data_IF_287963405018
#
_entry.id   IF_287963405018
#
_cell.length_a   1.000
_cell.length_b   1.000
_cell.length_c   1.000
_cell.angle_alpha   90.00
_cell.angle_beta   90.00
_cell.angle_gamma   90.00
#
_symmetry.space_group_name_H-M   'P 1'
#
loop_
_entity.id
_entity.type
_entity.pdbx_description
1 polymer ?
#
# COMPACT_ATOMS: atom_id res chain seq x y z
N UNK A 1 0.63 3.73 24.45
CA UNK A 1 0.97 3.09 23.20
C UNK A 1 1.96 3.33 22.33
N UNK A 2 2.71 2.40 22.32
CA UNK A 2 4.39 2.60 21.91
C UNK A 2 4.15 2.89 20.31
N UNK A 3 4.49 3.70 19.52
CA UNK A 3 4.88 3.72 18.28
C UNK A 3 4.85 2.19 17.79
N UNK A 4 5.86 1.38 18.64
CA UNK A 4 6.37 -0.02 18.26
C UNK A 4 5.10 -0.85 17.82
N UNK A 5 4.19 -0.83 18.93
CA UNK A 5 3.10 -1.88 19.33
C UNK A 5 1.96 -1.50 18.05
N UNK A 6 1.98 0.34 17.62
CA UNK A 6 0.95 0.49 16.44
C UNK A 6 1.57 -0.15 14.85
N UNK A 7 2.67 -0.13 14.60
CA UNK A 7 3.05 -0.98 13.76
C UNK A 7 2.80 -2.34 13.77
N UNK A 8 3.27 -3.32 14.50
CA UNK A 8 2.77 -4.84 15.18
C UNK A 8 1.08 -4.83 14.75
N UNK A 9 0.48 -3.77 15.41
CA UNK A 9 -1.01 -4.28 15.73
C UNK A 9 -1.48 -3.62 13.86
N UNK A 10 -1.07 -3.03 13.06
CA UNK A 10 -0.79 -2.38 11.25
C UNK A 10 -0.71 -3.93 10.76
N UNK A 11 0.48 -4.70 10.92
CA UNK A 11 1.37 -5.46 9.73
C UNK A 11 0.09 -7.11 10.81
N UNK A 12 -0.08 -6.94 11.88
CA UNK A 12 -1.03 -8.42 12.21
C UNK A 12 -2.67 -8.41 11.70
N UNK A 13 -2.81 -6.59 11.20
CA UNK A 13 -4.27 -6.52 10.71
C UNK A 13 -4.35 -7.06 9.11
N UNK A 14 -3.22 -6.83 8.49
CA UNK A 14 -2.93 -7.32 7.14
C UNK A 14 -2.92 -8.57 7.12
N UNK A 15 -2.71 -9.38 7.83
CA UNK A 15 -2.10 -10.50 7.95
C UNK A 15 -3.44 -11.35 8.66
N UNK A 16 -4.13 -10.69 9.25
CA UNK A 16 -5.50 -11.44 10.00
C UNK A 16 -6.67 -11.20 8.53
N UNK A 17 -6.01 -10.34 7.66
CA UNK A 17 -6.80 -9.73 7.07
C UNK A 17 -6.81 -11.09 5.62
N UNK A 18 -5.59 -11.42 5.52
CA UNK A 18 -5.49 -12.60 4.35
C UNK A 18 -5.69 -14.16 4.88
N UNK A 19 -5.73 -14.04 6.07
CA UNK A 19 -6.36 -15.26 6.68
C UNK A 19 -8.35 -15.27 6.21
N UNK A 20 -8.88 -14.46 6.09
CA UNK A 20 -10.19 -14.38 5.53
C UNK A 20 -10.24 -15.81 4.54
N UNK A 21 -11.55 -16.47 4.65
CA UNK A 21 -12.13 -17.60 3.87
C UNK A 21 -13.36 -17.10 3.16
N UNK A 22 -13.27 -15.78 2.29
CA UNK A 22 -13.62 -15.67 1.45
C UNK A 22 -13.65 -15.93 0.09
N UNK A 23 -14.35 -15.46 -1.09
CA UNK A 23 -14.24 -15.84 -2.43
C UNK A 23 -13.13 -15.82 -3.31
N UNK A 24 -12.52 -14.82 -3.13
CA UNK A 24 -11.43 -14.05 -3.51
C UNK A 24 -10.45 -14.58 -2.78
N UNK A 25 -10.34 -14.71 -1.19
CA UNK A 25 -9.22 -15.28 -0.89
C UNK A 25 -8.56 -17.09 -1.39
N UNK A 26 -9.56 -17.60 -1.63
CA UNK A 26 -9.28 -18.70 -1.99
C UNK A 26 -8.77 -19.10 -3.45
N UNK A 27 -8.87 -18.28 -4.85
CA UNK A 27 -8.27 -17.99 -6.12
C UNK A 27 -6.69 -18.21 -5.61
N UNK A 28 -6.19 -18.54 -6.87
CA UNK A 28 -4.99 -19.04 -7.16
C UNK A 28 -3.60 -17.62 -6.97
N UNK A 29 -2.97 -17.33 -6.12
CA UNK A 29 -2.27 -16.21 -6.22
C UNK A 29 -1.85 -15.65 -6.79
N UNK A 30 -1.12 -16.69 -8.19
CA UNK A 30 -0.27 -16.25 -9.31
C UNK A 30 -1.74 -15.55 -10.38
N UNK A 31 -2.74 -16.05 -10.42
CA UNK A 31 -4.43 -15.26 -11.24
C UNK A 31 -4.21 -13.88 -10.69
N UNK A 32 -4.31 -14.09 -8.78
CA UNK A 32 -4.89 -12.08 -8.62
C UNK A 32 -3.36 -11.35 -8.74
N UNK A 33 -2.09 -11.74 -9.25
CA UNK A 33 -0.94 -11.39 -9.21
C UNK A 33 -0.89 -10.72 -10.76
N UNK A 34 -1.49 -11.67 -11.94
CA UNK A 34 -1.28 -11.44 -12.91
C UNK A 34 -2.46 -9.83 -13.29
N UNK A 35 -3.98 -10.57 -12.57
CA UNK A 35 -5.48 -9.51 -12.86
C UNK A 35 -4.44 -8.19 -12.10
N UNK A 36 -3.89 -8.09 -11.12
CA UNK A 36 -3.28 -6.98 -10.59
C UNK A 36 -2.38 -6.34 -11.29
N UNK A 37 -1.56 -6.79 -12.26
CA UNK A 37 -0.56 -6.00 -13.02
C UNK A 37 -0.89 -5.86 -14.15
N UNK A 38 -2.13 -6.76 -14.73
CA UNK A 38 -2.38 -6.30 -15.74
C UNK A 38 -3.50 -4.91 -15.83
N UNK A 39 -4.17 -5.17 -14.66
CA UNK A 39 -5.19 -3.73 -14.23
C UNK A 39 -4.50 -2.36 -14.16
N UNK A 40 -3.14 -2.62 -13.39
CA UNK A 40 -1.67 -1.12 -12.81
C UNK A 40 -1.59 -0.55 -14.92
N UNK A 41 -1.50 -1.54 -15.80
CA UNK A 41 -0.69 -1.64 -16.63
C UNK A 41 -1.81 -0.72 -17.37
N UNK A 42 -3.14 -1.43 -17.67
CA UNK A 42 -4.07 -0.92 -18.18
C UNK A 42 -4.37 0.79 -17.90
N UNK A 43 -4.72 0.66 -16.45
CA UNK A 43 -4.93 2.25 -15.78
C UNK A 43 -3.63 3.33 -16.44
N UNK A 44 -2.71 2.79 -15.73
CA UNK A 44 -1.66 3.71 -16.39
C UNK A 44 -1.61 4.33 -17.47
N UNK A 45 -1.88 3.18 -18.78
CA UNK A 45 -1.87 3.33 -20.23
C UNK A 45 -2.67 4.06 -20.74
N UNK A 46 -4.04 4.59 -19.76
CA UNK A 46 -5.34 5.26 -20.42
C UNK A 46 -4.61 6.97 -20.61
N UNK A 47 -5.48 7.49 -21.42
CA UNK A 47 -4.73 9.02 -22.17
C UNK A 47 -4.97 9.59 -20.54
N UNK A 48 -3.65 10.85 -20.64
CA UNK A 48 -3.36 11.25 -19.65
C UNK A 48 -4.33 12.65 -19.34
N UNK A 49 -5.26 13.08 -20.23
CA UNK A 49 -6.08 14.33 -20.51
C UNK A 49 -7.58 13.62 -20.40
N UNK A 50 -7.95 12.29 -20.25
CA UNK A 50 -9.65 11.70 -20.37
C UNK A 50 -10.13 11.38 -18.79
N UNK A 51 -10.72 12.39 -18.42
CA UNK A 51 -11.07 11.59 -16.62
C UNK A 51 -12.09 11.00 -17.32
N UNK A 52 -12.89 10.91 -17.94
CA UNK A 52 -13.95 10.00 -18.20
C UNK A 52 -13.63 8.40 -18.41
N UNK A 53 -12.33 8.43 -19.12
CA UNK A 53 -11.87 7.09 -19.50
C UNK A 53 -11.34 6.03 -18.60
N UNK A 54 -11.20 6.98 -17.02
CA UNK A 54 -10.85 6.43 -15.72
C UNK A 54 -12.44 6.14 -15.24
N UNK A 55 -13.64 6.34 -15.59
CA UNK A 55 -14.69 5.83 -14.69
C UNK A 55 -15.37 4.40 -14.86
N UNK A 56 -15.08 3.55 -15.38
CA UNK A 56 -15.44 2.19 -15.52
C UNK A 56 -13.84 1.60 -15.00
N UNK A 57 -12.74 1.77 -14.56
CA UNK A 57 -11.73 1.44 -13.62
C UNK A 57 -12.37 1.46 -12.04
N UNK A 58 -13.28 2.49 -11.53
CA UNK A 58 -13.32 2.36 -10.92
C UNK A 58 -14.28 1.16 -10.08
N UNK A 59 -15.19 0.28 -10.99
CA UNK A 59 -16.18 -0.94 -10.75
C UNK A 59 -14.72 -2.00 -10.29
N UNK A 60 -13.72 -1.86 -10.84
CA UNK A 60 -13.17 -3.26 -10.43
C UNK A 60 -12.71 -3.40 -9.06
N UNK A 61 -11.75 -2.37 -8.23
CA UNK A 61 -11.44 -2.00 -6.78
C UNK A 61 -12.95 -2.00 -5.88
N UNK A 62 -14.31 -1.63 -6.93
CA UNK A 62 -15.20 -1.49 -5.60
C UNK A 62 -15.54 -3.48 -5.71
N UNK A 63 -15.80 -4.45 -6.85
CA UNK A 63 -16.23 -4.89 -6.48
C UNK A 63 -15.24 -6.14 -5.84
N UNK A 64 -14.14 -5.89 -5.97
CA UNK A 64 -12.46 -6.92 -4.98
C UNK A 64 -13.08 -6.63 -3.31
N UNK A 65 -13.24 -5.06 -3.11
CA UNK A 65 -13.52 -4.93 -2.29
C UNK A 65 -14.64 -5.22 -1.15
N UNK A 66 -15.79 -5.09 -2.17
CA UNK A 66 -16.90 -6.01 -1.40
C UNK A 66 -16.63 -7.07 -1.36
N UNK A 67 -16.96 -8.08 -2.30
CA UNK A 67 -15.90 -9.61 -2.52
C UNK A 67 -15.41 -10.24 -1.57
N UNK A 68 -14.38 -9.25 -0.67
CA UNK A 68 -13.10 -9.57 -0.05
C UNK A 68 -13.71 -9.15 1.21
N UNK A 69 -14.99 -8.80 1.47
CA UNK A 69 -14.97 -8.20 2.73
C UNK A 69 -14.41 -7.19 3.60
N UNK A 70 -13.78 -6.50 3.24
CA UNK A 70 -12.43 -5.84 3.50
C UNK A 70 -13.10 -4.43 4.19
N UNK A 71 -12.62 -3.79 5.26
CA UNK A 71 -13.14 -2.87 5.94
C UNK A 71 -12.69 -1.78 5.28
N UNK A 72 -13.94 -1.12 4.58
CA UNK A 72 -13.70 0.00 3.63
C UNK A 72 -12.66 0.97 4.42
N UNK A 73 -12.97 1.60 5.77
CA UNK A 73 -13.18 2.58 6.04
C UNK A 73 -11.14 2.30 6.75
N UNK A 74 -11.03 1.35 6.84
CA UNK A 74 -9.59 1.65 6.97
C UNK A 74 -8.55 1.20 5.44
N UNK A 75 -9.06 0.66 4.59
CA UNK A 75 -8.70 0.82 3.53
C UNK A 75 -8.61 2.33 3.26
N UNK A 76 -9.49 3.44 2.84
CA UNK A 76 -9.44 4.51 2.71
C UNK A 76 -8.50 5.53 3.70
N UNK A 77 -8.39 4.63 5.49
CA UNK A 77 -7.62 5.63 5.62
C UNK A 77 -5.92 5.37 5.63
N UNK A 78 -6.02 4.30 5.28
CA UNK A 78 -4.50 3.70 4.49
C UNK A 78 -4.06 5.13 2.91
N UNK A 79 -5.32 4.70 2.67
CA UNK A 79 -4.79 5.90 0.87
C UNK A 79 -4.80 6.87 1.40
N UNK A 80 -5.49 7.75 2.29
CA UNK A 80 -4.99 8.84 2.93
C UNK A 80 -3.63 9.44 3.03
N UNK A 81 -3.39 8.38 3.76
CA UNK A 81 -1.87 8.82 4.04
C UNK A 81 -0.90 8.40 2.76
N UNK A 82 -1.04 8.36 1.67
CA UNK A 82 -0.48 8.07 0.59
C UNK A 82 -0.48 9.35 -0.34
N UNK A 83 -2.23 9.93 -0.42
CA UNK A 83 -2.56 11.33 -0.85
C UNK A 83 -1.58 12.52 -0.37
N UNK A 84 -1.05 12.97 0.39
CA UNK A 84 -0.03 14.18 0.46
C UNK A 84 1.26 13.65 -0.49
N UNK A 85 1.75 12.49 -0.87
CA UNK A 85 3.34 12.08 -1.46
C UNK A 85 2.61 12.23 -3.24
N UNK A 86 1.18 11.64 -3.18
CA UNK A 86 0.70 11.92 -4.36
C UNK A 86 0.32 13.13 -5.10
N UNK A 87 -0.29 14.23 -3.82
CA UNK A 87 -0.25 15.58 -4.42
C UNK A 87 1.05 16.22 -4.96
N UNK A 88 2.20 16.36 -3.47
CA UNK A 88 3.54 16.70 -3.56
C UNK A 88 4.12 16.41 -5.09
N UNK A 89 3.96 15.38 -5.44
CA UNK A 89 4.89 14.40 -7.04
C UNK A 89 3.72 15.24 -8.11
N UNK A 90 2.34 15.34 -8.18
CA UNK A 90 1.64 15.58 -9.30
C UNK A 90 1.42 17.27 -8.96
N UNK A 91 2.08 18.52 -8.11
CA UNK A 91 2.09 19.59 -8.59
C UNK A 91 2.96 20.03 -9.60
N UNK A 92 4.08 18.99 -9.69
CA UNK A 92 5.01 19.15 -11.07
C UNK A 92 4.65 19.67 -12.03
N UNK A 93 3.08 18.71 -12.35
CA UNK A 93 2.55 18.62 -13.41
C UNK A 93 1.53 20.14 -13.73
N UNK A 94 1.56 20.82 -12.87
CA UNK A 94 0.79 21.85 -13.12
C UNK A 94 1.28 23.54 -13.65
N UNK A 95 2.60 23.07 -13.56
CA UNK A 95 3.72 24.56 -13.83
C UNK A 95 4.65 23.87 -15.16
N UNK A 96 4.46 22.39 -15.81
CA UNK A 96 5.05 22.59 -16.72
C UNK A 96 3.99 22.50 -18.06
N UNK A 97 2.77 23.08 -17.90
CA UNK A 97 1.49 22.96 -18.82
C UNK A 97 0.38 23.82 -18.87
N UNK A 98 0.50 24.97 -19.29
CA UNK A 98 0.02 25.92 -19.21
C UNK A 98 -1.01 26.17 -20.21
N UNK A 99 -1.40 25.68 -20.83
CA UNK A 99 -2.12 25.83 -21.64
C UNK A 99 -3.49 25.61 -21.90
N UNK A 100 -4.26 26.55 -22.07
CA UNK A 100 -5.92 26.38 -21.69
C UNK A 100 -6.47 25.19 -22.60
N UNK A 101 -7.32 24.70 -21.64
CA UNK A 101 -8.06 23.49 -22.29
C UNK A 101 -9.99 23.64 -21.76
N UNK A 102 -10.73 23.48 -22.30
CA UNK A 102 -12.22 23.61 -22.11
C UNK A 102 -13.00 21.90 -21.81
N UNK A 103 -12.76 21.56 -20.15
CA UNK A 103 -13.42 20.33 -19.91
C UNK A 103 -14.49 20.60 -19.36
N UNK A 104 -15.34 19.45 -19.58
CA UNK A 104 -16.60 19.85 -19.33
C UNK A 104 -17.24 21.38 -19.12
N UNK A 105 -17.30 22.02 -20.12
CA UNK A 105 -17.37 23.05 -20.13
C UNK A 105 -16.88 24.19 -19.22
N UNK A 106 -15.73 23.87 -18.03
CA UNK A 106 -14.79 24.63 -17.56
C UNK A 106 -13.62 25.17 -18.24
N UNK A 107 -13.78 26.24 -18.29
CA UNK A 107 -11.97 26.70 -18.94
C UNK A 107 -11.13 26.31 -17.60
N UNK A 108 -9.94 25.30 -17.96
CA UNK A 108 -9.26 24.67 -16.95
C UNK A 108 -7.70 24.66 -17.65
N UNK A 109 -6.54 24.62 -17.06
CA UNK A 109 -5.77 24.43 -18.08
C UNK A 109 -5.09 23.01 -18.14
N UNK A 110 -4.33 22.46 -19.16
CA UNK A 110 -3.70 20.82 -19.09
C UNK A 110 -3.16 20.67 -18.30
N UNK A 111 -2.29 21.23 -17.22
CA UNK A 111 -1.61 20.88 -16.20
C UNK A 111 -2.43 20.82 -14.46
N UNK A 112 -3.64 21.02 -14.88
CA UNK A 112 -4.62 21.13 -13.77
C UNK A 112 -5.47 19.62 -13.99
N UNK A 113 -5.42 19.66 -14.93
CA UNK A 113 -6.48 17.97 -16.07
C UNK A 113 -5.10 16.57 -15.66
N UNK A 114 -4.13 17.04 -16.29
CA UNK A 114 -3.43 16.09 -16.23
C UNK A 114 -2.78 15.55 -14.59
N UNK A 115 -2.81 16.43 -13.54
CA UNK A 115 -2.41 16.36 -12.10
C UNK A 115 -3.93 15.47 -11.84
N UNK A 116 -4.95 15.94 -11.90
CA UNK A 116 -6.80 14.92 -11.67
C UNK A 116 -6.18 13.93 -11.83
N UNK A 117 -5.98 13.68 -13.19
CA UNK A 117 -6.02 12.22 -13.90
C UNK A 117 -4.79 11.75 -13.41
N UNK A 118 -3.75 12.20 -12.96
CA UNK A 118 -2.21 11.53 -12.39
C UNK A 118 -2.62 10.80 -11.03
N UNK A 119 -3.73 11.73 -9.70
CA UNK A 119 -3.73 11.44 -8.89
C UNK A 119 -5.25 10.39 -8.89
N UNK A 120 -6.05 10.09 -9.58
CA UNK A 120 -7.15 9.29 -9.24
C UNK A 120 -6.31 8.25 -9.97
N UNK A 121 -5.93 8.04 -11.42
CA UNK A 121 -4.71 6.66 -11.52
C UNK A 121 -3.96 5.98 -10.54
N UNK A 122 -2.98 7.05 -9.86
CA UNK A 122 -2.22 6.72 -8.51
C UNK A 122 -3.04 6.21 -7.51
N UNK A 123 -4.73 6.73 -7.53
CA UNK A 123 -5.70 6.36 -5.92
C UNK A 123 -5.98 4.75 -6.51
N UNK A 124 -6.07 4.43 -7.74
CA UNK A 124 -7.06 3.00 -8.20
C UNK A 124 -6.09 2.27 -8.10
N UNK A 125 -4.65 2.85 -8.98
CA UNK A 125 -3.28 1.63 -8.62
C UNK A 125 -3.03 0.83 -7.59
N UNK A 126 -2.79 2.09 -6.27
CA UNK A 126 -3.06 2.12 -4.97
C UNK A 126 -4.08 0.94 -4.07
N UNK A 127 -5.28 1.53 -4.49
CA UNK A 127 -6.36 1.12 -3.74
C UNK A 127 -6.12 -1.13 -4.26
N UNK A 128 -5.96 -1.12 -5.51
CA UNK A 128 -6.26 -2.62 -6.19
C UNK A 128 -4.86 -3.36 -5.42
N UNK A 129 -3.64 -2.69 -5.86
CA UNK A 129 -1.98 -3.32 -4.69
C UNK A 129 -2.32 -3.10 -3.51
N UNK A 130 -3.10 -2.49 -2.82
CA UNK A 130 -3.86 -2.70 -1.25
C UNK A 130 -4.52 -4.49 -0.97
N UNK A 131 -5.88 -4.16 -2.16
CA UNK A 131 -6.76 -5.45 -1.81
C UNK A 131 -5.70 -6.81 -1.77
N UNK A 132 -4.93 -6.78 -3.08
CA UNK A 132 -4.14 -7.31 -3.73
C UNK A 132 -3.24 -8.10 -2.86
N UNK A 133 -2.38 -7.49 -1.64
CA UNK A 133 -1.84 -7.47 -0.52
C UNK A 133 -2.50 -8.20 0.40
N UNK A 134 -4.03 -7.77 0.75
CA UNK A 134 -4.55 -7.86 2.06
C UNK A 134 -5.56 -9.42 1.43
N UNK A 135 -5.61 -10.05 0.08
CA UNK A 135 -6.49 -10.68 -0.37
C UNK A 135 -5.59 -12.35 -0.28
N UNK A 136 -3.95 -11.78 -0.98
CA UNK A 136 -3.00 -13.20 -0.51
C UNK A 136 -2.13 -13.42 0.11
N UNK A 137 -1.75 -12.48 1.04
CA UNK A 137 -0.76 -12.11 2.18
C UNK A 137 0.67 -12.67 1.83
N UNK A 138 1.61 -12.98 2.66
CA UNK A 138 3.54 -12.68 2.05
C UNK A 138 3.22 -14.00 1.38
N UNK A 139 2.84 -15.13 2.75
CA UNK A 139 3.32 -16.59 1.80
C UNK A 139 2.60 -17.24 0.64
N UNK A 140 1.61 -17.02 0.74
CA UNK A 140 1.30 -17.13 -0.20
C UNK A 140 1.53 -16.60 -1.96
N UNK A 141 1.86 -15.19 -1.59
CA UNK A 141 2.70 -14.85 -2.89
C UNK A 141 4.37 -15.27 -2.80
N UNK A 142 5.27 -15.17 -1.88
CA UNK A 142 5.96 -15.86 -2.34
C UNK A 142 5.96 -17.35 -2.78
N UNK A 143 4.75 -17.90 -2.49
CA UNK A 143 4.60 -19.27 -3.01
C UNK A 143 4.34 -19.39 -4.49
N UNK A 144 3.28 -17.98 -4.91
CA UNK A 144 3.32 -17.31 -6.35
C UNK A 144 4.56 -17.35 -7.09
N UNK A 145 5.24 -16.62 -6.63
CA UNK A 145 6.45 -16.09 -7.34
C UNK A 145 7.19 -17.47 -7.81
N UNK A 146 7.35 -18.46 -6.54
CA UNK A 146 8.12 -19.74 -6.84
C UNK A 146 7.63 -20.14 -8.21
N UNK A 147 6.48 -20.22 -8.03
CA UNK A 147 5.68 -21.06 -9.16
C UNK A 147 5.69 -20.25 -11.31
N UNK A 148 6.28 -19.02 -10.85
CA UNK A 148 6.58 -18.05 -12.17
C UNK A 148 7.97 -18.49 -12.55
N UNK A 149 8.37 -18.81 -11.56
CA UNK A 149 9.84 -19.22 -11.77
C UNK A 149 10.75 -18.27 -11.61
N UNK A 150 10.21 -17.41 -10.81
CA UNK A 150 11.31 -16.32 -9.93
C UNK A 150 11.99 -17.08 -9.48
N UNK A 151 13.46 -16.30 -9.30
CA UNK A 151 14.68 -17.14 -8.96
C UNK A 151 14.77 -17.36 -7.09
N UNK A 152 14.53 -17.97 -6.48
CA UNK A 152 14.22 -18.98 -5.48
C UNK A 152 15.02 -17.93 -4.34
N UNK A 153 16.14 -17.55 -4.53
CA UNK A 153 16.98 -17.05 -3.59
C UNK A 153 16.15 -15.39 -3.39
N UNK A 154 15.74 -14.93 -4.13
CA UNK A 154 15.30 -13.79 -3.82
C UNK A 154 13.63 -13.76 -3.00
N UNK A 155 12.92 -14.97 -3.40
CA UNK A 155 11.51 -15.38 -2.83
C UNK A 155 12.05 -15.94 -1.12
N UNK A 156 13.16 -16.34 -1.05
CA UNK A 156 13.48 -16.80 0.21
C UNK A 156 13.74 -15.85 1.32
N UNK A 157 14.73 -14.62 0.64
CA UNK A 157 15.31 -13.56 0.91
C UNK A 157 13.97 -12.54 1.63
N UNK A 158 12.82 -12.72 0.85
CA UNK A 158 11.44 -11.80 1.16
C UNK A 158 10.69 -12.72 2.31
N UNK A 159 10.75 -13.91 2.41
CA UNK A 159 10.12 -14.74 3.58
C UNK A 159 11.07 -14.45 4.99
N UNK A 160 12.02 -14.47 4.33
CA UNK A 160 13.02 -14.41 6.04
C UNK A 160 12.84 -12.81 6.49
N UNK A 161 12.65 -11.52 5.44
CA UNK A 161 12.75 -10.36 5.71
C UNK A 161 11.35 -10.22 6.72
N UNK A 162 9.94 -10.61 5.97
CA UNK A 162 8.81 -10.55 6.86
C UNK A 162 8.87 -11.29 7.98
N UNK A 163 9.56 -12.41 8.20
CA UNK A 163 9.43 -13.17 9.62
C UNK A 163 10.53 -12.02 10.50
N UNK A 164 11.73 -11.70 10.14
CA UNK A 164 12.43 -10.94 10.84
C UNK A 164 11.73 -10.15 11.59
N UNK A 165 11.09 -9.35 10.67
CA UNK A 165 10.34 -8.03 10.90
C UNK A 165 9.16 -8.12 12.23
N UNK A 166 8.58 -9.67 12.51
CA UNK A 166 8.11 -9.26 14.27
C UNK A 166 9.07 -9.87 14.86
N UNK A 167 10.03 -10.48 14.73
CA UNK A 167 11.65 -10.57 15.78
C UNK A 167 12.55 -9.59 16.49
N UNK A 168 12.51 -8.84 15.39
CA UNK A 168 13.42 -7.50 15.78
C UNK A 168 12.18 -6.87 16.38
N UNK A 169 10.77 -6.22 16.30
CA UNK A 169 9.99 -5.43 16.79
C UNK A 169 9.73 -6.12 18.31
N UNK A 170 9.21 -7.44 18.39
CA UNK A 170 9.47 -7.93 19.30
C UNK A 170 10.71 -8.09 20.48
N UNK A 171 11.88 -7.82 20.17
CA UNK A 171 13.34 -7.73 20.78
C UNK A 171 13.14 -6.40 21.41
N UNK A 172 12.71 -5.29 19.78
CA UNK A 172 12.82 -4.24 20.60
C UNK A 172 11.64 -3.48 21.56
N UNK A 173 10.51 -4.41 21.44
CA UNK A 173 9.60 -3.84 22.80
C UNK A 173 10.03 -4.40 24.15
N UNK A 174 10.98 -5.75 24.07
CA UNK A 174 11.24 -6.31 25.42
C UNK A 174 12.89 -5.06 26.19
N UNK A 175 13.64 -5.20 25.04
CA UNK A 175 14.52 -3.84 25.63
C UNK A 175 13.95 -2.71 25.48
N UNK A 176 12.61 -2.02 24.94
CA UNK A 176 12.06 -0.64 25.84
C UNK A 176 12.05 -1.11 27.23
N UNK A 177 10.73 -2.18 27.27
CA UNK A 177 10.49 -2.25 28.44
C UNK A 177 11.40 -2.80 29.92
N UNK A 178 12.62 -3.11 29.74
CA UNK A 178 13.66 -3.61 30.74
C UNK A 178 14.17 -1.96 30.75
N UNK A 179 14.40 -1.21 29.43
CA UNK A 179 15.09 0.48 29.86
C UNK A 179 13.86 1.08 31.04
N UNK A 180 12.62 0.67 30.36
CA UNK A 180 11.34 1.71 30.77
C UNK A 180 11.69 1.17 32.69
N UNK A 181 11.96 0.22 32.90
CA UNK A 181 12.77 -0.28 34.69
C UNK A 181 13.05 0.41 35.86
N UNK A 182 14.46 0.10 34.63
CA UNK A 182 16.04 0.67 34.81
C UNK A 182 15.75 2.09 35.40
N UNK A 183 15.50 3.01 34.48
CA UNK A 183 15.54 4.59 33.78
C UNK A 183 13.85 5.10 34.21
N UNK A 184 12.61 4.93 35.07
CA UNK A 184 11.37 5.41 34.84
C UNK A 184 11.48 6.99 34.76
N UNK A 185 12.64 7.96 34.92
CA UNK A 185 12.43 9.16 34.77
C UNK A 185 12.79 9.82 33.23
N UNK A 186 13.60 8.78 32.54
CA UNK A 186 14.03 9.36 31.03
C UNK A 186 13.15 8.79 30.55
N UNK A 187 12.44 9.82 29.38
CA UNK A 187 11.46 10.09 28.74
C UNK A 187 12.20 9.50 26.83
N UNK A 188 12.28 7.83 26.88
CA UNK A 188 13.02 7.25 25.94
C UNK A 188 13.43 7.60 24.70
N UNK A 189 13.62 8.92 24.43
CA UNK A 189 14.18 8.85 22.61
C UNK A 189 15.18 9.32 22.91
N UNK A 190 16.18 9.42 23.45
CA UNK A 190 17.85 9.90 23.17
C UNK A 190 18.73 8.89 22.71
N UNK A 191 18.95 9.50 21.48
CA UNK A 191 19.79 9.03 20.58
C UNK A 191 21.42 8.04 21.08
N UNK A 192 21.92 9.15 22.36
CA UNK A 192 22.93 8.71 22.42
C UNK A 192 22.67 7.35 23.72
N UNK A 193 21.34 7.38 24.35
CA UNK A 193 20.96 6.00 25.37
C UNK A 193 20.98 4.29 24.33
N UNK A 194 20.34 5.27 23.30
CA UNK A 194 20.02 3.79 21.75
C UNK A 194 21.26 3.51 21.22
N UNK A 195 22.71 3.96 21.06
CA UNK A 195 23.69 3.50 21.11
C UNK A 195 24.56 2.89 21.93
N UNK A 196 23.96 3.00 23.51
CA UNK A 196 24.77 2.24 24.55
C UNK A 196 24.21 0.95 24.94
N UNK A 197 22.49 0.67 24.52
CA UNK A 197 21.64 -0.56 24.44
C UNK A 197 22.03 -1.22 23.12
N UNK A 198 22.61 -1.13 22.08
CA UNK A 198 22.97 -2.15 21.08
C UNK A 198 24.38 -2.49 21.27
#
# INVERSE_FOLDING_TARGET
>A
MNKLEKALNEINLIERLSLKNTIIHKLNPISKLAVTIIYIVMVTSCYRYSISALLPWFIYPIVILILSELPIIQTLKRLLIIVPVILFIGIGNIFFNNNDVVVFGIKTTFGVVSFVTFAIKSILSLTVLYEFICTTGIYNLAYGLIKLKFPEIFVWILVLLYRYIFVIIEQLNTITKAYSLIAPNQKGFNIKVWGSLL
#
